data_IF_358900931846
#
_entry.id   IF_358900931846
#
_cell.length_a   1.000
_cell.length_b   1.000
_cell.length_c   1.000
_cell.angle_alpha   90.00
_cell.angle_beta   90.00
_cell.angle_gamma   90.00
#
_symmetry.space_group_name_H-M   'P 1'
#
loop_
_entity.id
_entity.type
_entity.pdbx_description
1 polymer ?
#
# COMPACT_ATOMS: atom_id res chain seq x y z
N UNK A 1 -12.23 14.40 41.69
CA UNK A 1 -11.39 14.42 40.23
C UNK A 1 -11.40 12.86 39.32
N UNK A 2 -12.08 12.63 38.54
CA UNK A 2 -12.35 11.82 37.55
C UNK A 2 -10.91 11.31 37.14
N UNK A 3 -10.96 9.70 37.77
CA UNK A 3 -9.78 9.20 36.95
C UNK A 3 -11.10 8.21 36.08
N UNK A 4 -10.47 8.43 34.63
CA UNK A 4 -11.32 7.78 33.14
C UNK A 4 -10.17 7.11 32.77
N UNK A 5 -10.55 5.27 32.38
CA UNK A 5 -10.98 4.69 31.72
C UNK A 5 -9.53 4.07 30.91
N UNK A 6 -9.28 2.81 30.78
CA UNK A 6 -8.63 2.27 29.51
C UNK A 6 -7.35 2.08 29.02
N UNK A 7 -6.41 1.86 30.36
CA UNK A 7 -5.36 0.42 29.77
C UNK A 7 -6.06 -0.63 29.45
N UNK A 8 -6.35 -0.60 27.77
CA UNK A 8 -6.88 -2.33 27.31
C UNK A 8 -5.59 -2.60 27.03
N UNK A 9 -4.84 -3.12 27.28
CA UNK A 9 -3.67 -4.24 27.40
C UNK A 9 -3.62 -5.20 25.79
N UNK A 10 -3.19 -4.33 25.20
CA UNK A 10 -3.54 -5.01 23.74
C UNK A 10 -2.91 -6.41 24.21
N UNK A 11 -3.68 -7.75 24.10
CA UNK A 11 -3.26 -9.15 24.51
C UNK A 11 -2.29 -9.47 23.31
N UNK A 12 -1.00 -9.65 23.66
CA UNK A 12 -0.58 -9.86 22.84
C UNK A 12 -0.58 -11.61 22.37
N UNK A 13 -2.06 -11.75 21.49
CA UNK A 13 -2.52 -12.82 20.82
C UNK A 13 -1.61 -13.53 20.01
N UNK A 14 -0.81 -14.41 20.28
CA UNK A 14 0.15 -14.78 18.95
C UNK A 14 -0.69 -14.98 17.69
N UNK A 15 -0.36 -14.68 16.70
CA UNK A 15 -1.06 -15.24 15.52
C UNK A 15 -0.96 -16.75 15.30
N UNK A 16 -1.84 -17.62 15.20
CA UNK A 16 -1.74 -18.75 14.84
C UNK A 16 -1.10 -19.54 14.29
N UNK A 17 -0.41 -18.87 13.25
CA UNK A 17 0.62 -19.49 12.06
C UNK A 17 1.45 -18.70 12.46
N UNK A 18 2.88 -19.14 12.79
CA UNK A 18 4.38 -18.56 13.17
C UNK A 18 4.66 -17.36 12.26
N UNK A 19 4.42 -15.84 11.89
CA UNK A 19 4.85 -14.82 11.15
C UNK A 19 6.12 -15.20 10.93
N UNK A 20 5.93 -15.17 8.93
CA UNK A 20 7.10 -15.20 8.34
C UNK A 20 7.98 -13.50 7.82
N UNK A 21 8.25 -12.66 8.54
CA UNK A 21 8.95 -11.88 8.47
C UNK A 21 9.37 -11.75 6.90
N UNK A 22 9.16 -10.76 6.48
CA UNK A 22 10.22 -9.89 4.81
C UNK A 22 10.72 -9.08 5.33
N UNK A 23 11.67 -8.85 4.64
CA UNK A 23 12.70 -7.40 4.56
C UNK A 23 12.60 -6.79 3.60
N UNK A 24 12.68 -5.67 3.28
CA UNK A 24 12.36 -4.94 1.96
C UNK A 24 13.11 -5.60 0.89
N UNK A 25 14.20 -6.05 0.39
CA UNK A 25 14.85 -6.93 -0.47
C UNK A 25 13.20 -7.78 -1.10
N UNK A 26 13.05 -9.13 0.15
CA UNK A 26 11.73 -9.89 -0.39
C UNK A 26 10.67 -8.97 -0.82
N UNK A 27 10.16 -7.80 0.13
CA UNK A 27 8.98 -7.30 0.23
C UNK A 27 8.93 -6.66 -1.60
N UNK A 28 10.25 -6.11 -2.25
CA UNK A 28 10.36 -5.56 -3.64
C UNK A 28 9.72 -6.64 -4.56
N UNK A 29 10.45 -7.66 -4.25
CA UNK A 29 9.74 -8.97 -5.48
C UNK A 29 8.82 -9.17 -5.30
N UNK A 30 7.73 -8.80 -4.34
CA UNK A 30 5.91 -9.44 -4.15
C UNK A 30 5.24 -8.40 -4.88
N UNK A 31 5.84 -6.87 -4.26
CA UNK A 31 5.20 -5.62 -4.51
C UNK A 31 6.41 -4.80 -5.46
N UNK A 32 5.84 -4.75 -6.30
CA UNK A 32 6.75 -4.05 -7.00
C UNK A 32 6.29 -2.29 -7.19
N UNK A 33 6.39 -1.93 -5.96
CA UNK A 33 5.80 -0.22 -5.60
C UNK A 33 7.56 0.10 -5.18
N UNK A 34 7.32 1.56 -5.28
CA UNK A 34 8.95 2.11 -4.58
C UNK A 34 8.49 2.10 -3.01
N UNK A 35 9.66 2.77 -2.45
CA UNK A 35 9.59 2.58 -0.62
C UNK A 35 8.37 3.52 -0.44
N UNK A 36 8.61 4.83 -1.02
CA UNK A 36 8.24 6.09 -1.10
C UNK A 36 6.65 5.90 -1.07
N UNK A 37 5.93 5.38 -2.35
CA UNK A 37 4.79 4.19 -2.52
C UNK A 37 4.19 3.76 -1.40
N UNK A 38 4.83 2.51 -1.06
CA UNK A 38 4.73 2.30 0.21
C UNK A 38 4.32 2.85 1.74
N UNK A 39 5.31 3.76 1.89
CA UNK A 39 4.85 4.47 3.30
C UNK A 39 3.66 5.69 2.81
N UNK A 40 3.56 6.06 1.09
CA UNK A 40 2.69 6.73 1.73
C UNK A 40 1.25 5.82 1.92
N UNK A 41 1.01 4.70 1.12
CA UNK A 41 0.03 3.90 1.40
C UNK A 41 0.18 3.26 2.94
N UNK A 42 1.32 3.20 3.54
CA UNK A 42 1.07 3.15 5.29
C UNK A 42 0.46 4.17 5.83
N UNK A 43 0.57 5.34 5.88
CA UNK A 43 0.25 6.20 5.96
C UNK A 43 -1.44 6.77 6.06
N UNK A 44 -1.60 6.31 4.27
CA UNK A 44 -2.68 6.00 4.49
C UNK A 44 -4.25 4.78 4.82
N UNK A 45 -3.13 4.23 6.00
CA UNK A 45 -3.88 2.97 6.35
C UNK A 45 -4.08 1.75 5.15
N UNK A 46 -3.40 1.89 4.10
CA UNK A 46 -3.89 0.91 3.31
C UNK A 46 -2.68 0.10 3.04
N UNK A 47 -1.52 -0.29 3.41
CA UNK A 47 -0.47 -0.74 3.48
C UNK A 47 -0.36 -1.80 4.63
N UNK A 48 -0.18 -2.63 4.91
CA UNK A 48 0.53 -3.95 6.13
C UNK A 48 0.94 -2.82 7.13
N UNK A 49 1.01 -3.06 8.36
CA UNK A 49 1.75 -2.40 9.48
C UNK A 49 2.98 -2.59 9.43
N UNK A 50 4.37 -2.46 9.60
CA UNK A 50 5.21 -2.46 9.87
C UNK A 50 5.46 -3.06 11.35
N UNK A 51 6.49 -3.84 11.43
CA UNK A 51 7.01 -4.26 12.82
C UNK A 51 8.41 -3.99 12.77
N UNK A 52 9.24 -3.62 13.79
CA UNK A 52 10.31 -3.65 14.31
C UNK A 52 11.24 -4.62 14.76
N UNK A 53 11.86 -5.59 13.98
CA UNK A 53 12.78 -6.34 14.88
C UNK A 53 13.85 -5.80 15.54
N UNK A 54 14.30 -5.24 14.93
CA UNK A 54 15.66 -4.14 16.01
C UNK A 54 15.02 -2.97 15.72
N UNK A 55 16.50 -1.89 16.15
CA UNK A 55 16.51 -0.71 16.20
C UNK A 55 16.23 0.03 14.79
N UNK A 56 16.81 -1.02 13.81
CA UNK A 56 17.10 -0.16 12.43
C UNK A 56 16.59 -1.69 11.59
N UNK A 57 15.78 -2.53 11.92
CA UNK A 57 15.51 -3.75 11.64
C UNK A 57 13.77 -3.95 11.21
N UNK A 58 13.31 -3.36 10.48
CA UNK A 58 12.03 -3.19 9.92
C UNK A 58 11.53 -4.24 9.22
N UNK A 59 10.48 -5.06 9.31
CA UNK A 59 9.77 -6.10 8.95
C UNK A 59 8.53 -6.05 8.55
N UNK A 60 7.77 -6.93 7.58
CA UNK A 60 6.53 -6.89 7.37
C UNK A 60 5.69 -8.11 7.65
N UNK A 61 4.77 -8.98 7.80
CA UNK A 61 4.35 -10.45 7.87
C UNK A 61 4.05 -10.41 6.30
N UNK A 62 4.39 -11.56 6.14
CA UNK A 62 4.35 -12.29 4.51
C UNK A 62 2.33 -12.16 4.26
N UNK A 63 1.85 -13.27 5.13
CA UNK A 63 0.70 -13.02 5.17
C UNK A 63 0.15 -12.13 4.66
N UNK A 64 0.47 -11.15 5.52
CA UNK A 64 -0.79 -9.74 5.31
C UNK A 64 -0.42 -9.09 3.82
N UNK A 65 1.07 -9.04 3.58
CA UNK A 65 1.55 -8.55 2.38
C UNK A 65 0.46 -9.36 1.23
N UNK A 66 0.86 -10.93 1.35
CA UNK A 66 0.33 -11.41 0.35
C UNK A 66 -1.56 -11.45 0.03
N UNK A 67 -2.02 -11.45 1.03
CA UNK A 67 -3.40 -10.75 1.62
C UNK A 67 -3.59 -9.79 0.76
N UNK A 68 -2.97 -8.35 1.62
CA UNK A 68 -2.72 -7.56 0.40
C UNK A 68 -2.78 -7.40 -0.86
N UNK A 69 -1.92 -8.05 -1.77
CA UNK A 69 -1.50 -8.33 -3.21
C UNK A 69 -3.05 -8.82 -3.65
N UNK A 70 -3.27 -9.56 -3.06
CA UNK A 70 -4.94 -10.66 -3.56
C UNK A 70 -6.04 -9.61 -3.18
N UNK A 71 -6.00 -9.10 -2.32
CA UNK A 71 -7.18 -7.24 -1.82
C UNK A 71 -6.98 -6.38 -3.46
N UNK A 72 -5.82 -6.27 -3.92
CA UNK A 72 -5.83 -5.57 -4.86
C UNK A 72 -5.98 -6.00 -6.21
N UNK A 73 -5.89 -6.81 -6.31
CA UNK A 73 -5.94 -8.32 -7.42
C UNK A 73 -7.58 -7.77 -7.50
N UNK A 74 -8.75 -8.12 -6.50
CA UNK A 74 -9.82 -8.64 -6.65
C UNK A 74 -10.31 -7.00 -6.88
N UNK A 75 -10.29 -5.97 -6.14
CA UNK A 75 -9.85 -4.39 -6.60
C UNK A 75 -9.62 -4.28 -7.78
N UNK A 76 -8.68 -4.44 -8.13
CA UNK A 76 -8.38 -4.04 -9.86
C UNK A 76 -9.43 -4.57 -10.58
N UNK A 77 -9.60 -6.43 -10.56
CA UNK A 77 -10.74 -7.31 -11.76
C UNK A 77 -11.79 -6.62 -10.96
N UNK A 78 -12.37 -6.00 -10.00
CA UNK A 78 -13.91 -5.59 -9.64
C UNK A 78 -14.10 -3.88 -10.61
N UNK A 79 -12.92 -3.75 -11.38
CA UNK A 79 -12.61 -2.07 -11.48
C UNK A 79 -13.22 -0.95 -10.70
N UNK A 80 -12.97 -0.75 -9.19
CA UNK A 80 -12.80 -0.57 -8.42
C UNK A 80 -11.79 0.75 -8.48
N UNK A 81 -10.69 0.20 -8.44
CA UNK A 81 -9.25 1.27 -9.06
C UNK A 81 -9.67 1.98 -10.38
N UNK A 82 -10.44 3.07 -10.23
CA UNK A 82 -9.65 3.62 -11.77
C UNK A 82 -8.89 3.62 -12.26
N UNK A 83 -8.20 3.02 -13.53
CA UNK A 83 -7.11 3.18 -14.19
C UNK A 83 -7.28 4.58 -14.04
N UNK A 84 -5.58 5.23 -14.40
CA UNK A 84 -5.39 6.74 -14.65
C UNK A 84 -6.20 6.97 -15.80
N UNK A 85 -6.91 8.31 -15.75
CA UNK A 85 -7.65 8.20 -17.21
C UNK A 85 -6.38 8.65 -18.54
N UNK A 86 -6.83 7.78 -19.60
CA UNK A 86 -5.47 8.58 -20.69
C UNK A 86 -5.19 9.78 -20.54
N UNK A 87 -3.55 9.91 -20.61
CA UNK A 87 -3.55 11.47 -20.55
C UNK A 87 -3.94 12.30 -21.86
N UNK A 88 -4.80 13.37 -21.68
CA UNK A 88 -4.72 14.25 -22.80
C UNK A 88 -4.19 14.64 -23.36
N UNK A 89 -3.46 13.99 -24.69
CA UNK A 89 -2.32 14.28 -25.76
C UNK A 89 -2.73 15.75 -26.32
N UNK A 90 -3.69 16.61 -26.17
CA UNK A 90 -3.96 18.10 -26.44
C UNK A 90 -3.15 18.95 -25.53
N UNK A 91 -3.52 18.90 -24.37
CA UNK A 91 -2.90 19.34 -22.86
C UNK A 91 -1.16 19.37 -22.64
N UNK A 92 -0.54 18.25 -23.94
CA UNK A 92 0.63 17.91 -23.67
C UNK A 92 1.80 19.29 -23.88
N UNK A 93 2.36 19.59 -23.14
CA UNK A 93 3.35 21.04 -22.95
C UNK A 93 4.44 21.16 -24.42
N UNK A 94 5.11 20.06 -24.54
CA UNK A 94 5.81 19.58 -25.54
C UNK A 94 5.27 19.25 -27.20
N UNK A 95 4.65 18.59 -27.62
CA UNK A 95 3.70 18.73 -28.53
C UNK A 95 1.79 17.70 -27.94
N UNK A 96 1.38 19.17 -28.52
CA UNK A 96 -0.09 18.78 -28.33
C UNK A 96 -0.70 18.88 -29.86
N UNK A 97 -1.40 17.82 -30.36
CA UNK A 97 -1.82 17.57 -31.32
C UNK A 97 -3.19 18.77 -31.81
N UNK A 98 -2.74 19.49 -32.83
CA UNK A 98 -3.91 20.31 -33.34
C UNK A 98 -5.23 19.81 -33.48
N UNK A 99 -6.11 20.86 -32.82
CA UNK A 99 -7.78 20.06 -32.77
C UNK A 99 -7.82 20.24 -34.63
N UNK A 100 -8.96 19.27 -34.91
CA UNK A 100 -8.70 19.14 -36.59
C UNK A 100 -10.33 20.83 -36.48
N UNK A 101 -9.21 21.72 -37.52
CA UNK A 101 -9.72 23.04 -37.98
C UNK A 101 -11.54 22.93 -38.17
N UNK A 102 -12.40 23.29 -37.62
CA UNK A 102 -13.81 23.66 -37.62
C UNK A 102 -14.02 24.75 -38.82
N UNK A 103 -14.58 24.66 -39.73
CA UNK A 103 -14.98 25.48 -40.85
C UNK A 103 -15.73 26.69 -40.02
#
# INVERSE_FOLDING_TARGET
>A
MTQDVNGASKRFIPPARPTRPIRREQLRQLVPLSDTTIYGLEMQGRFPRRFNLTNRCVAWDLAEVEAWVEQRRRESLANVVAKSPAPDVRVRRTRPVKAPGGQ
#
